data_IF_867530344649
#
_entry.id   IF_867530344649
#
_cell.length_a   1.000
_cell.length_b   1.000
_cell.length_c   1.000
_cell.angle_alpha   90.00
_cell.angle_beta   90.00
_cell.angle_gamma   90.00
#
_symmetry.space_group_name_H-M   'P 1'
#
loop_
_entity.id
_entity.type
_entity.pdbx_description
1 polymer ?
#
# COMPACT_ATOMS: atom_id res chain seq x y z
N UNK A 1 26.39 -37.07 9.66
CA UNK A 1 25.31 -36.58 10.62
C UNK A 1 23.97 -37.28 10.39
N UNK A 2 23.34 -37.22 11.40
CA UNK A 2 21.90 -37.59 11.03
C UNK A 2 21.15 -37.28 12.20
N UNK A 3 19.92 -36.76 11.75
CA UNK A 3 19.26 -35.74 12.66
C UNK A 3 19.59 -35.12 13.63
N UNK A 4 20.95 -34.14 13.02
CA UNK A 4 21.33 -32.67 13.86
C UNK A 4 20.47 -31.90 13.74
N UNK A 5 20.62 -30.68 15.25
CA UNK A 5 20.25 -29.63 15.16
C UNK A 5 21.40 -28.70 14.77
N UNK A 6 21.08 -27.36 14.04
CA UNK A 6 22.13 -26.34 14.10
C UNK A 6 21.48 -24.89 14.86
N UNK A 7 21.57 -24.38 15.01
CA UNK A 7 21.40 -23.42 15.73
C UNK A 7 22.29 -22.39 15.56
N UNK A 8 22.10 -20.72 15.02
CA UNK A 8 23.01 -19.66 15.24
C UNK A 8 22.45 -18.67 15.26
N UNK A 9 23.45 -17.23 16.26
CA UNK A 9 22.82 -16.20 16.06
C UNK A 9 22.62 -15.26 14.44
N UNK A 10 23.12 -15.84 13.43
CA UNK A 10 22.60 -15.66 12.19
C UNK A 10 21.60 -16.40 11.55
N UNK A 11 20.95 -17.32 12.02
CA UNK A 11 19.80 -17.95 11.40
C UNK A 11 18.57 -17.57 12.32
N UNK A 12 17.41 -16.65 11.70
CA UNK A 12 16.31 -16.63 12.25
C UNK A 12 15.59 -17.81 13.10
N UNK A 13 15.48 -19.33 12.80
CA UNK A 13 15.19 -20.47 13.56
C UNK A 13 15.93 -20.99 13.35
N UNK A 14 16.41 -22.53 14.11
CA UNK A 14 17.22 -23.52 14.04
C UNK A 14 17.10 -24.63 12.72
N UNK A 15 18.03 -24.91 12.10
CA UNK A 15 17.81 -25.56 11.34
C UNK A 15 17.57 -27.36 11.99
N UNK A 16 16.81 -27.85 11.40
CA UNK A 16 16.43 -29.36 12.11
C UNK A 16 16.56 -30.05 11.26
N UNK A 17 16.90 -31.81 12.24
CA UNK A 17 16.40 -33.20 11.27
C UNK A 17 17.75 -33.08 10.23
N UNK A 18 19.34 -32.02 10.27
CA UNK A 18 19.88 -32.27 9.17
C UNK A 18 20.55 -33.62 9.13
N UNK A 19 20.69 -33.79 7.96
CA UNK A 19 21.26 -35.41 7.38
C UNK A 19 21.91 -35.05 6.34
N UNK A 20 23.45 -35.79 6.42
CA UNK A 20 24.92 -35.64 5.57
C UNK A 20 25.70 -35.02 5.94
N UNK A 21 26.81 -35.29 5.06
CA UNK A 21 28.26 -35.22 5.32
C UNK A 21 28.97 -34.12 4.75
N UNK A 22 29.41 -33.38 5.56
CA UNK A 22 30.71 -32.08 5.37
C UNK A 22 31.75 -32.64 5.64
N UNK A 23 32.71 -32.57 4.34
CA UNK A 23 34.20 -32.67 4.69
C UNK A 23 35.04 -31.34 4.55
N UNK A 24 35.59 -31.78 5.75
CA UNK A 24 36.52 -30.47 5.58
C UNK A 24 38.61 -31.17 4.70
N UNK A 25 38.38 -30.00 3.31
CA UNK A 25 39.42 -30.85 2.23
C UNK A 25 39.92 -30.06 2.79
N UNK A 26 41.13 -30.11 3.49
CA UNK A 26 42.47 -29.12 3.75
C UNK A 26 41.71 -27.43 4.09
N UNK A 27 41.93 -26.86 3.32
CA UNK A 27 41.37 -25.50 3.97
C UNK A 27 39.74 -25.22 2.74
N UNK A 28 39.05 -26.48 2.74
CA UNK A 28 37.70 -26.62 1.96
C UNK A 28 36.65 -26.93 2.43
N UNK A 29 35.90 -26.38 2.71
CA UNK A 29 34.47 -27.15 3.54
C UNK A 29 33.85 -27.69 1.94
N UNK A 30 33.77 -29.16 2.05
CA UNK A 30 33.19 -29.95 0.70
C UNK A 30 31.64 -30.71 1.14
N UNK A 31 30.39 -30.57 0.02
CA UNK A 31 29.25 -31.06 0.49
C UNK A 31 29.26 -32.09 -0.72
N UNK A 32 29.73 -33.71 -1.00
CA UNK A 32 29.35 -34.14 -2.37
C UNK A 32 27.63 -34.78 -2.24
N UNK A 33 27.57 -35.39 -1.01
CA UNK A 33 26.01 -35.79 -1.17
C UNK A 33 24.89 -34.50 -0.67
N UNK A 34 23.57 -34.43 -0.81
CA UNK A 34 23.14 -33.50 -0.31
C UNK A 34 22.67 -33.17 0.92
N UNK A 35 23.31 -32.16 1.51
CA UNK A 35 22.68 -31.94 3.18
C UNK A 35 21.60 -31.38 3.24
N UNK A 36 20.72 -32.25 3.56
CA UNK A 36 19.27 -31.58 3.54
C UNK A 36 18.79 -31.74 5.37
N UNK A 37 17.98 -31.00 5.54
CA UNK A 37 17.59 -29.75 6.78
C UNK A 37 16.10 -29.60 6.70
N UNK A 38 15.80 -29.31 7.51
CA UNK A 38 14.55 -28.69 7.67
C UNK A 38 14.39 -27.47 8.55
N UNK A 39 14.35 -26.10 7.78
CA UNK A 39 14.26 -24.73 8.55
C UNK A 39 12.64 -24.18 8.17
N UNK A 40 12.06 -23.89 9.69
CA UNK A 40 10.52 -23.27 10.21
C UNK A 40 9.97 -24.86 9.51
N UNK A 41 8.95 -24.55 8.17
CA UNK A 41 8.03 -25.65 7.81
C UNK A 41 8.60 -26.20 6.79
N UNK A 42 9.78 -25.80 6.05
CA UNK A 42 10.18 -26.10 4.95
C UNK A 42 11.61 -27.02 5.24
N UNK A 43 11.93 -27.42 3.54
CA UNK A 43 13.41 -27.79 4.01
C UNK A 43 14.64 -26.73 3.14
N UNK A 44 15.62 -27.37 3.50
CA UNK A 44 16.85 -26.63 2.57
C UNK A 44 18.28 -27.70 2.01
N UNK A 45 18.24 -27.92 0.44
CA UNK A 45 19.40 -28.73 0.74
C UNK A 45 20.41 -28.07 -0.13
N UNK A 46 21.69 -28.73 0.43
CA UNK A 46 22.80 -27.56 0.41
C UNK A 46 24.32 -28.82 -0.52
N UNK A 47 24.75 -28.40 -1.17
CA UNK A 47 25.71 -28.91 -2.24
C UNK A 47 26.91 -28.24 -2.42
N UNK A 48 28.13 -28.72 -2.82
CA UNK A 48 29.14 -28.11 -3.40
C UNK A 48 30.34 -28.02 -2.69
N UNK A 49 31.18 -27.01 -2.57
CA UNK A 49 32.52 -26.35 -1.75
C UNK A 49 32.56 -25.24 -1.74
N UNK A 50 33.28 -24.60 -0.24
CA UNK A 50 33.49 -23.62 -0.31
C UNK A 50 34.81 -23.59 0.42
N UNK A 51 35.81 -22.64 -0.36
CA UNK A 51 36.93 -22.21 0.61
C UNK A 51 37.04 -21.50 1.83
N UNK A 52 37.57 -21.84 2.70
CA UNK A 52 37.69 -21.14 4.43
C UNK A 52 38.12 -19.86 4.13
N UNK A 53 38.97 -18.97 3.53
CA UNK A 53 39.56 -18.23 2.59
C UNK A 53 39.96 -18.49 1.49
N UNK A 54 39.61 -17.32 0.61
CA UNK A 54 39.82 -17.02 -0.54
C UNK A 54 41.10 -16.75 -1.17
N UNK A 55 41.95 -17.11 -2.24
CA UNK A 55 42.85 -17.06 -3.03
C UNK A 55 42.90 -16.62 -4.29
N UNK A 56 43.59 -15.60 -4.50
CA UNK A 56 43.43 -15.72 -6.38
C UNK A 56 43.38 -17.06 -7.33
N UNK A 57 43.92 -18.16 -6.89
CA UNK A 57 43.55 -19.06 -7.27
C UNK A 57 42.76 -20.32 -7.23
N UNK A 58 41.74 -19.90 -6.44
CA UNK A 58 40.50 -20.67 -6.32
C UNK A 58 39.21 -20.31 -7.50
N UNK A 59 39.02 -21.72 -8.03
CA UNK A 59 38.40 -21.80 -9.28
C UNK A 59 36.69 -21.47 -9.26
N UNK A 60 36.58 -20.48 -10.19
CA UNK A 60 35.05 -20.03 -10.25
C UNK A 60 33.78 -21.07 -9.77
N UNK A 61 34.25 -22.35 -9.67
CA UNK A 61 32.53 -23.49 -9.65
C UNK A 61 32.99 -23.60 -8.36
N UNK A 62 33.26 -23.10 -7.05
CA UNK A 62 33.52 -23.28 -5.79
C UNK A 62 32.35 -22.41 -5.42
N UNK A 63 31.95 -22.97 -5.51
CA UNK A 63 30.25 -22.39 -4.86
C UNK A 63 29.15 -23.51 -4.14
N UNK A 64 28.84 -22.88 -3.10
CA UNK A 64 27.61 -23.79 -2.17
C UNK A 64 26.06 -23.54 -2.68
N UNK A 65 25.77 -24.67 -3.20
CA UNK A 65 24.28 -24.43 -3.93
C UNK A 65 23.55 -24.89 -2.55
N UNK A 66 22.33 -23.87 -2.43
CA UNK A 66 21.21 -24.18 -1.04
C UNK A 66 20.14 -24.22 -2.12
N UNK A 67 19.01 -24.89 -2.08
CA UNK A 67 17.90 -25.07 -2.48
C UNK A 67 17.06 -24.75 -1.28
N UNK A 68 15.88 -23.62 -1.81
CA UNK A 68 15.13 -23.28 -0.44
C UNK A 68 14.09 -24.04 -1.30
N UNK A 69 13.09 -24.79 -0.30
CA UNK A 69 11.99 -25.66 -0.61
C UNK A 69 10.99 -25.39 0.53
N UNK A 70 9.78 -24.15 -0.20
CA UNK A 70 8.48 -23.95 0.82
C UNK A 70 8.91 -23.64 1.97
N UNK A 71 9.99 -22.36 2.36
CA UNK A 71 10.07 -21.93 3.53
C UNK A 71 9.47 -21.42 3.98
N UNK A 72 8.87 -21.21 5.07
CA UNK A 72 7.96 -20.59 5.91
C UNK A 72 9.19 -19.32 6.56
N UNK A 73 9.21 -18.02 5.77
CA UNK A 73 10.13 -17.00 6.43
C UNK A 73 9.24 -16.29 7.57
N UNK A 74 9.55 -15.65 8.84
CA UNK A 74 9.29 -14.66 9.58
C UNK A 74 10.46 -13.82 10.25
N UNK A 75 10.95 -12.83 9.09
CA UNK A 75 11.54 -11.51 9.79
C UNK A 75 11.29 -10.50 10.55
N UNK A 76 11.90 -10.76 11.60
CA UNK A 76 10.82 -9.47 12.71
C UNK A 76 10.89 -8.28 11.87
N UNK A 77 9.63 -7.07 11.87
CA UNK A 77 9.74 -5.72 11.17
C UNK A 77 10.11 -5.68 10.21
N UNK A 78 10.21 -6.91 8.97
CA UNK A 78 10.90 -6.74 7.50
C UNK A 78 10.34 -7.70 6.85
N UNK A 79 9.92 -8.98 6.66
CA UNK A 79 9.34 -9.75 5.80
C UNK A 79 8.70 -10.97 6.52
N UNK A 80 7.40 -11.18 6.27
CA UNK A 80 6.85 -12.39 7.05
C UNK A 80 6.17 -13.69 5.28
N UNK A 81 6.26 -14.62 4.95
CA UNK A 81 5.97 -14.76 4.18
C UNK A 81 6.19 -16.46 3.92
N UNK A 82 6.26 -16.87 2.68
CA UNK A 82 6.58 -18.26 1.82
C UNK A 82 8.03 -17.56 0.82
N UNK A 83 8.75 -18.53 1.23
CA UNK A 83 10.24 -18.39 0.45
C UNK A 83 10.40 -19.76 -0.64
N UNK A 84 10.72 -19.92 -1.85
CA UNK A 84 11.42 -20.32 -2.97
C UNK A 84 12.96 -20.13 -3.40
N UNK A 85 13.75 -20.73 -3.57
CA UNK A 85 14.95 -20.62 -4.36
C UNK A 85 15.91 -21.08 -4.55
N UNK A 86 17.03 -20.65 -5.64
CA UNK A 86 18.20 -21.62 -5.54
C UNK A 86 19.04 -20.00 -5.03
N UNK A 87 20.00 -20.18 -4.25
CA UNK A 87 21.16 -19.88 -3.72
C UNK A 87 22.41 -20.00 -3.70
N UNK A 88 23.09 -19.12 -4.60
CA UNK A 88 24.65 -19.29 -4.93
C UNK A 88 25.62 -18.35 -3.86
N UNK A 89 26.07 -19.74 -2.73
CA UNK A 89 26.94 -19.02 -2.12
C UNK A 89 28.23 -19.17 -2.19
N UNK A 90 29.35 -18.22 -3.28
CA UNK A 90 30.95 -17.94 -3.43
C UNK A 90 31.41 -17.23 -2.36
N UNK A 91 32.24 -17.03 -3.05
CA UNK A 91 33.64 -16.62 -2.49
C UNK A 91 34.26 -17.30 -1.13
N UNK A 92 34.51 -17.06 -0.39
CA UNK A 92 34.76 -17.92 0.97
C UNK A 92 34.19 -17.75 2.08
N UNK A 93 34.20 -18.61 2.98
CA UNK A 93 33.76 -18.54 4.18
C UNK A 93 33.85 -17.17 5.27
N UNK A 94 34.68 -16.89 5.05
CA UNK A 94 35.06 -15.40 5.70
C UNK A 94 35.08 -14.39 4.69
N UNK A 95 34.74 -14.38 3.70
CA UNK A 95 33.70 -13.08 2.46
C UNK A 95 32.91 -13.65 1.86
N UNK A 96 31.90 -14.25 2.35
CA UNK A 96 30.81 -14.70 1.22
C UNK A 96 30.10 -13.70 0.62
N UNK A 97 30.07 -14.51 -0.85
CA UNK A 97 29.19 -13.46 -2.03
C UNK A 97 27.53 -14.28 -2.06
N UNK A 98 26.39 -13.88 -1.63
CA UNK A 98 25.58 -14.67 -2.09
C UNK A 98 24.68 -14.00 -3.29
N UNK A 99 24.52 -15.15 -4.24
CA UNK A 99 23.86 -14.68 -5.44
C UNK A 99 22.83 -15.84 -5.91
N UNK A 100 21.87 -15.95 -6.69
CA UNK A 100 20.81 -16.91 -7.10
C UNK A 100 19.42 -16.21 -7.33
N UNK A 101 18.47 -17.04 -7.43
CA UNK A 101 16.88 -16.40 -7.15
C UNK A 101 16.40 -16.84 -5.88
N UNK A 102 15.99 -15.72 -5.55
CA UNK A 102 14.62 -15.92 -4.50
C UNK A 102 13.63 -15.40 -4.83
N UNK A 103 12.15 -16.41 -4.95
CA UNK A 103 10.79 -16.44 -4.68
C UNK A 103 10.10 -15.70 -3.73
N UNK A 104 9.44 -14.86 -3.54
CA UNK A 104 8.71 -14.75 -2.42
C UNK A 104 7.66 -14.85 -2.86
N UNK A 105 6.54 -14.94 -2.28
CA UNK A 105 4.89 -15.83 -2.71
C UNK A 105 4.52 -15.69 -1.28
N UNK A 106 3.25 -15.16 -0.94
CA UNK A 106 2.16 -15.13 0.37
C UNK A 106 2.64 -14.45 1.24
N UNK A 107 3.08 -13.56 1.25
CA UNK A 107 3.95 -12.45 1.79
C UNK A 107 3.62 -10.84 2.54
N UNK A 108 4.24 -10.85 3.50
CA UNK A 108 4.27 -9.36 3.63
C UNK A 108 5.36 -8.45 3.84
N UNK A 109 6.22 -7.97 3.49
CA UNK A 109 6.94 -6.52 3.21
C UNK A 109 6.69 -5.69 4.07
N UNK A 110 6.84 -5.08 5.28
CA UNK A 110 6.57 -3.94 6.44
C UNK A 110 7.85 -3.13 5.93
N UNK A 111 7.48 -1.88 6.09
CA UNK A 111 8.27 -0.83 5.87
C UNK A 111 8.55 -0.24 7.30
N UNK A 112 9.36 0.37 7.73
CA UNK A 112 9.84 1.04 8.51
C UNK A 112 8.63 2.74 8.96
N UNK A 113 8.50 2.92 10.05
CA UNK A 113 7.27 4.00 10.68
C UNK A 113 8.54 5.24 10.14
N UNK A 114 7.70 6.11 9.49
CA UNK A 114 8.31 7.61 9.07
C UNK A 114 8.21 8.43 10.33
N UNK A 115 7.24 8.01 11.79
CA UNK A 115 7.30 9.04 13.04
C UNK A 115 8.13 8.45 13.84
N UNK A 116 9.42 7.50 13.71
CA UNK A 116 10.14 7.52 14.52
C UNK A 116 11.44 7.66 14.13
N UNK A 117 11.68 8.84 12.88
CA UNK A 117 12.91 9.24 12.49
C UNK A 117 14.23 9.50 13.70
N UNK A 118 14.62 8.94 14.20
CA UNK A 118 16.05 8.97 14.77
C UNK A 118 17.11 8.61 13.91
N UNK A 119 17.84 9.51 13.64
CA UNK A 119 18.61 9.31 12.17
C UNK A 119 19.83 8.41 12.73
N UNK A 120 19.32 7.23 12.99
CA UNK A 120 20.31 6.24 13.22
C UNK A 120 19.87 4.91 12.58
N UNK A 121 20.47 3.86 11.43
CA UNK A 121 19.80 2.35 12.02
C UNK A 121 21.08 2.49 12.57
N UNK A 122 20.77 2.73 14.44
CA UNK A 122 21.75 1.91 15.27
C UNK A 122 20.85 1.16 16.12
N UNK A 123 20.97 -0.47 15.95
CA UNK A 123 20.17 -0.94 16.83
C UNK A 123 20.57 -0.59 18.14
N UNK A 124 19.13 -0.18 18.47
CA UNK A 124 19.81 0.29 20.02
C UNK A 124 21.00 -0.66 21.12
N UNK A 125 21.61 0.13 22.12
CA UNK A 125 22.24 -0.74 22.60
C UNK A 125 22.08 -0.96 24.20
N UNK A 126 21.79 -2.20 24.18
CA UNK A 126 21.54 -3.28 25.33
C UNK A 126 21.84 -4.48 25.06
N UNK A 127 23.07 -4.77 26.00
CA UNK A 127 24.16 -6.08 26.23
C UNK A 127 23.73 -7.09 25.68
N UNK A 128 25.05 -7.90 25.16
CA UNK A 128 26.44 -7.53 25.44
C UNK A 128 27.39 -8.39 24.29
N UNK A 129 28.75 -8.10 24.57
CA UNK A 129 30.01 -8.09 23.64
C UNK A 129 29.76 -9.73 23.62
N UNK A 130 29.43 -9.76 21.85
CA UNK A 130 29.85 -10.83 20.81
C UNK A 130 30.87 -10.30 20.23
N UNK A 131 31.93 -11.22 19.61
CA UNK A 131 33.23 -10.67 19.00
C UNK A 131 32.74 -10.09 17.62
N UNK A 132 33.17 -8.51 17.26
CA UNK A 132 33.15 -8.25 16.26
C UNK A 132 33.57 -9.15 15.26
N UNK A 133 32.99 -10.55 14.66
CA UNK A 133 33.38 -11.25 13.20
C UNK A 133 31.69 -11.13 12.38
N UNK A 134 31.41 -10.49 11.99
CA UNK A 134 30.44 -10.62 10.87
C UNK A 134 31.08 -10.52 10.21
N UNK A 135 31.31 -11.70 9.60
CA UNK A 135 31.95 -12.02 8.28
C UNK A 135 31.15 -10.98 7.55
N UNK A 136 31.73 -9.95 6.36
CA UNK A 136 30.68 -9.22 5.58
C UNK A 136 30.41 -9.84 4.61
N UNK A 137 29.02 -10.43 4.36
CA UNK A 137 27.90 -10.67 4.08
C UNK A 137 27.73 -10.24 2.26
N UNK A 138 27.90 -9.92 1.44
CA UNK A 138 27.89 -9.46 -0.08
C UNK A 138 26.47 -9.99 -0.85
N UNK A 139 25.70 -9.34 -1.26
CA UNK A 139 24.92 -9.79 -2.32
C UNK A 139 25.67 -9.42 -3.89
N UNK A 140 25.45 -10.56 -4.45
CA UNK A 140 26.16 -10.58 -5.59
C UNK A 140 25.19 -11.63 -7.26
N UNK A 141 24.33 -9.94 -7.67
CA UNK A 141 23.26 -10.45 -8.68
C UNK A 141 22.17 -11.53 -7.77
N UNK A 142 22.04 -11.34 -7.26
CA UNK A 142 20.78 -11.88 -6.13
C UNK A 142 19.40 -11.55 -6.67
N UNK A 143 18.83 -12.14 -7.53
CA UNK A 143 17.27 -11.76 -7.94
C UNK A 143 16.81 -12.00 -6.63
N UNK A 144 15.72 -10.89 -6.70
CA UNK A 144 14.36 -11.13 -5.48
C UNK A 144 13.27 -10.94 -6.59
N UNK A 145 12.37 -12.01 -6.32
CA UNK A 145 11.14 -12.11 -6.97
C UNK A 145 10.11 -11.86 -6.35
N UNK A 146 9.61 -10.97 -6.69
CA UNK A 146 8.03 -10.88 -5.67
C UNK A 146 6.67 -11.46 -6.55
N UNK A 147 6.49 -12.14 -6.64
CA UNK A 147 5.10 -13.41 -6.73
C UNK A 147 4.05 -12.74 -6.29
N UNK A 148 2.86 -13.83 -6.70
CA UNK A 148 1.72 -13.78 -6.15
C UNK A 148 1.28 -13.22 -4.53
N UNK A 149 0.69 -12.88 -4.14
CA UNK A 149 0.26 -12.18 -3.54
C UNK A 149 1.53 -11.57 -1.67
N UNK A 150 2.46 -10.98 -2.90
CA UNK A 150 3.51 -10.52 -1.59
C UNK A 150 2.38 -8.59 -1.75
N UNK A 151 2.26 -8.37 -0.27
CA UNK A 151 2.00 -7.35 0.37
C UNK A 151 3.32 -6.16 0.63
N UNK A 152 3.18 -5.24 -0.19
CA UNK A 152 4.09 -4.01 0.88
C UNK A 152 3.47 -3.30 1.86
N UNK A 153 3.45 -3.51 2.66
CA UNK A 153 2.81 -2.82 3.75
C UNK A 153 3.21 -1.55 4.74
N UNK A 154 2.83 -0.48 5.37
CA UNK A 154 2.78 -0.06 6.68
C UNK A 154 1.45 0.31 7.42
N UNK A 155 1.55 -0.77 8.19
CA UNK A 155 0.32 -0.78 9.03
C UNK A 155 0.64 0.80 9.97
N UNK A 156 -0.53 1.65 10.12
CA UNK A 156 -1.93 1.06 9.49
C UNK A 156 -2.25 2.10 8.26
N UNK A 157 -1.21 2.33 7.70
CA UNK A 157 -1.16 3.43 6.74
C UNK A 157 -1.66 2.90 5.55
N UNK A 158 -0.79 2.23 5.16
CA UNK A 158 -0.75 1.56 3.45
C UNK A 158 -0.76 0.10 3.13
N UNK A 159 -1.37 -0.33 2.84
CA UNK A 159 -1.07 -1.78 2.08
C UNK A 159 -1.05 -2.06 0.53
N UNK A 160 -0.14 -2.37 -0.22
CA UNK A 160 0.05 -2.60 -1.64
C UNK A 160 0.26 -4.06 -1.84
N UNK A 161 -0.52 -4.61 -2.97
CA UNK A 161 -0.34 -5.89 -3.64
C UNK A 161 0.79 -5.38 -4.67
N UNK A 162 2.42 -6.28 -4.57
CA UNK A 162 3.61 -5.73 -5.06
C UNK A 162 3.67 -6.86 -6.00
N UNK A 163 4.21 -6.91 -6.97
CA UNK A 163 5.05 -7.80 -8.10
C UNK A 163 6.18 -7.54 -8.95
N UNK A 164 7.08 -7.92 -9.18
CA UNK A 164 8.55 -7.53 -9.88
C UNK A 164 9.40 -7.94 -9.50
N UNK A 165 10.97 -7.63 -10.44
CA UNK A 165 11.82 -8.22 -9.93
C UNK A 165 13.12 -7.15 -9.54
N UNK A 166 13.96 -7.33 -8.67
CA UNK A 166 15.14 -6.78 -8.01
C UNK A 166 16.34 -7.77 -8.15
N UNK A 167 17.43 -6.94 -8.77
CA UNK A 167 18.96 -7.57 -8.92
C UNK A 167 19.18 -6.41 -7.74
N UNK A 168 20.12 -7.05 -6.54
CA UNK A 168 20.35 -7.29 -5.48
C UNK A 168 21.76 -7.39 -5.55
N UNK A 169 22.91 -6.17 -5.12
CA UNK A 169 24.30 -5.81 -5.30
C UNK A 169 24.30 -5.36 -4.06
N UNK A 170 25.67 -5.50 -3.33
CA UNK A 170 26.24 -4.20 -2.54
C UNK A 170 26.70 -5.83 -0.91
N UNK A 171 26.99 -4.71 0.06
CA UNK A 171 26.78 -5.27 1.19
C UNK A 171 25.54 -5.52 2.08
N UNK A 172 24.97 -6.83 2.68
CA UNK A 172 23.90 -6.96 3.56
C UNK A 172 23.44 -5.36 4.28
N UNK A 173 24.60 -4.78 4.77
CA UNK A 173 24.02 -3.28 5.72
C UNK A 173 23.75 -1.98 4.81
N UNK A 174 23.91 -2.42 3.33
CA UNK A 174 23.95 -1.22 1.92
C UNK A 174 23.64 -1.85 1.13
N UNK A 175 22.43 -2.59 0.51
CA UNK A 175 21.77 -3.22 -0.01
C UNK A 175 21.66 -1.92 -1.79
N UNK A 176 22.32 -2.17 -3.09
CA UNK A 176 22.43 -1.46 -3.61
C UNK A 176 21.30 -2.51 -5.21
N UNK A 177 19.58 -2.03 -4.80
CA UNK A 177 18.44 -3.27 -5.74
C UNK A 177 18.64 -2.60 -7.03
N UNK A 178 18.53 -3.20 -8.30
CA UNK A 178 17.96 -2.71 -8.94
C UNK A 178 17.01 -3.26 -9.56
N UNK A 179 15.91 -2.72 -10.16
CA UNK A 179 14.86 -2.69 -11.10
C UNK A 179 13.51 -2.46 -10.31
N UNK A 180 12.08 -2.63 -10.82
CA UNK A 180 10.71 -2.07 -10.97
C UNK A 180 9.93 -3.07 -9.83
N UNK A 181 9.18 -2.56 -8.85
CA UNK A 181 8.40 -3.10 -8.25
C UNK A 181 7.30 -2.55 -8.70
N UNK A 182 5.87 -2.95 -9.69
CA UNK A 182 4.63 -2.82 -9.70
C UNK A 182 3.83 -2.65 -8.27
N UNK A 183 2.55 -2.11 -8.79
CA UNK A 183 1.45 -2.25 -7.32
C UNK A 183 0.16 -1.96 -8.24
N UNK A 184 -0.27 -3.61 -8.11
CA UNK A 184 -2.00 -3.53 -8.86
C UNK A 184 -3.01 -3.20 -8.33
N UNK A 185 -3.21 -3.11 -6.94
CA UNK A 185 -4.02 -2.79 -6.03
C UNK A 185 -3.46 -2.56 -4.45
N UNK A 186 -4.23 -2.29 -4.03
CA UNK A 186 -4.24 -1.52 -2.53
C UNK A 186 -4.56 -0.24 -2.36
N UNK A 187 -4.02 0.65 -1.12
CA UNK A 187 -4.94 1.56 -0.58
C UNK A 187 -3.55 2.15 0.62
N UNK A 188 -3.41 3.74 0.35
CA UNK A 188 -3.27 4.27 1.50
C UNK A 188 -4.29 5.21 2.73
N UNK A 189 -4.31 5.29 3.49
CA UNK A 189 -4.96 6.10 4.27
C UNK A 189 -4.62 7.30 4.81
N UNK A 190 -5.17 9.01 4.41
CA UNK A 190 -4.88 9.98 4.37
C UNK A 190 -5.98 10.36 4.53
N UNK A 191 -5.96 11.26 6.10
CA UNK A 191 -6.74 11.69 7.00
C UNK A 191 -7.88 11.29 7.18
N UNK A 192 -9.27 11.49 6.77
CA UNK A 192 -10.82 10.53 7.24
C UNK A 192 -10.45 9.54 5.66
N UNK A 193 -9.88 10.11 4.50
CA UNK A 193 -9.91 9.29 3.64
C UNK A 193 -9.08 8.20 3.02
N UNK A 194 -9.45 7.11 2.39
CA UNK A 194 -8.73 6.68 2.23
C UNK A 194 -8.54 6.11 0.24
N UNK A 195 -7.69 6.00 0.02
CA UNK A 195 -6.98 6.39 -1.49
C UNK A 195 -6.86 4.97 -2.21
N UNK A 196 -7.13 4.91 -2.95
CA UNK A 196 -6.95 3.40 -3.79
C UNK A 196 -6.16 3.55 -4.98
N UNK A 197 -5.67 2.88 -5.58
CA UNK A 197 -4.54 2.72 -6.51
C UNK A 197 -5.58 2.76 -7.94
N UNK A 198 -4.80 3.56 -8.59
CA UNK A 198 -5.52 3.87 -10.13
C UNK A 198 -5.05 2.76 -10.89
N UNK A 199 -5.48 1.84 -10.78
CA UNK A 199 -4.87 0.50 -11.50
C UNK A 199 -5.08 0.42 -13.44
N UNK A 200 -5.37 1.55 -13.94
CA UNK A 200 -5.72 2.92 -15.04
C UNK A 200 -4.37 3.47 -15.74
N UNK A 201 -3.51 3.27 -14.98
CA UNK A 201 -2.11 4.09 -15.09
C UNK A 201 -1.02 2.52 -14.55
N UNK A 202 0.18 3.35 -14.60
CA UNK A 202 0.87 2.30 -14.50
C UNK A 202 1.84 3.17 -13.04
N UNK A 203 1.83 1.75 -11.96
CA UNK A 203 1.93 2.12 -10.86
C UNK A 203 3.38 1.43 -10.01
N UNK A 204 4.08 2.35 -9.70
CA UNK A 204 5.37 1.58 -9.70
C UNK A 204 6.92 2.21 -8.73
N UNK A 205 7.07 1.55 -7.99
CA UNK A 205 8.55 2.08 -7.54
C UNK A 205 9.76 1.38 -8.46
N UNK A 206 10.65 2.29 -9.06
CA UNK A 206 12.01 1.95 -9.24
C UNK A 206 13.38 2.18 -8.64
N UNK A 207 14.18 0.93 -8.62
CA UNK A 207 15.19 0.67 -8.33
C UNK A 207 16.29 1.39 -8.81
N UNK A 208 17.43 2.58 -8.89
CA UNK A 208 18.69 2.50 -9.10
C UNK A 208 19.24 2.65 -8.15
N UNK A 209 20.27 1.65 -8.63
CA UNK A 209 21.67 1.14 -7.28
C UNK A 209 22.42 2.42 -7.05
N UNK A 210 22.30 3.68 -7.58
CA UNK A 210 23.40 4.83 -7.58
C UNK A 210 22.31 5.96 -6.10
N UNK A 211 21.15 5.13 -6.02
CA UNK A 211 20.29 5.62 -4.87
C UNK A 211 20.05 5.12 -3.65
N UNK A 212 20.43 3.60 -3.70
CA UNK A 212 20.59 2.98 -2.60
C UNK A 212 18.68 2.02 -2.69
N UNK A 213 18.51 2.13 -1.19
CA UNK A 213 16.93 2.00 -0.76
C UNK A 213 15.82 3.19 -1.20
N UNK A 214 16.68 4.30 -1.90
CA UNK A 214 15.16 5.47 -2.03
C UNK A 214 15.00 5.11 -3.84
N UNK A 215 13.97 4.38 -3.79
CA UNK A 215 13.04 4.50 -5.59
C UNK A 215 12.70 5.40 -5.49
N UNK A 216 12.87 5.81 -6.82
CA UNK A 216 11.31 6.79 -7.71
C UNK A 216 10.41 6.15 -8.04
N UNK A 217 9.52 6.29 -7.30
CA UNK A 217 7.71 6.52 -7.48
C UNK A 217 7.08 7.11 -8.32
N UNK A 218 6.12 6.62 -8.99
CA UNK A 218 4.95 6.87 -9.97
C UNK A 218 3.62 6.09 -9.38
N UNK A 219 2.81 6.79 -8.84
CA UNK A 219 1.86 6.06 -7.95
C UNK A 219 0.68 7.16 -8.35
N UNK A 220 -0.52 6.39 -9.09
CA UNK A 220 -1.74 7.53 -9.33
C UNK A 220 -2.76 7.00 -8.41
N UNK A 221 -3.36 7.39 -7.18
CA UNK A 221 -4.72 6.91 -6.66
C UNK A 221 -5.92 7.89 -6.59
N UNK A 222 -6.92 7.33 -6.35
CA UNK A 222 -7.89 8.15 -6.27
C UNK A 222 -8.79 7.60 -5.23
N UNK A 223 -9.56 8.45 -4.99
CA UNK A 223 -11.00 8.42 -3.81
C UNK A 223 -12.11 9.56 -4.22
N UNK A 224 -13.01 9.31 -3.37
CA UNK A 224 -14.20 10.00 -3.63
C UNK A 224 -14.97 10.22 -2.67
N UNK A 225 -15.16 11.58 -2.42
CA UNK A 225 -15.48 12.15 -1.11
C UNK A 225 -17.04 12.77 -1.37
N UNK A 226 -17.58 13.34 -0.10
CA UNK A 226 -18.76 13.68 -0.75
C UNK A 226 -18.64 15.26 -0.07
N UNK A 227 -19.04 16.34 -1.07
CA UNK A 227 -19.63 17.60 -0.46
C UNK A 227 -21.20 18.13 -0.59
N UNK A 228 -20.87 18.44 0.77
CA UNK A 228 -22.31 19.23 1.41
C UNK A 228 -22.74 20.44 0.53
N UNK A 229 -23.44 20.41 -0.57
CA UNK A 229 -23.87 22.04 -1.36
C UNK A 229 -25.14 22.32 -0.57
N UNK A 230 -25.06 22.62 0.61
CA UNK A 230 -25.75 23.51 0.99
C UNK A 230 -25.38 24.80 1.26
N UNK A 231 -26.20 25.43 0.60
CA UNK A 231 -26.24 26.98 0.41
C UNK A 231 -24.73 27.66 -0.08
N UNK A 232 -24.66 27.00 -2.12
CA UNK A 232 -23.97 27.83 -2.43
C UNK A 232 -24.67 28.26 -3.10
N UNK A 233 -24.89 29.53 -3.74
CA UNK A 233 -25.96 30.46 -4.41
C UNK A 233 -26.45 30.08 -5.49
N UNK A 234 -27.39 29.57 -5.23
CA UNK A 234 -28.03 29.30 -6.60
C UNK A 234 -28.96 30.33 -6.77
N UNK A 235 -28.63 30.68 -7.72
CA UNK A 235 -29.34 31.97 -8.66
C UNK A 235 -31.05 31.16 -9.11
N UNK A 236 -31.13 30.12 -9.07
CA UNK A 236 -32.54 29.41 -9.52
C UNK A 236 -33.58 29.52 -8.36
N UNK A 237 -34.68 29.85 -8.94
CA UNK A 237 -36.07 30.02 -8.27
C UNK A 237 -36.48 28.91 -8.41
N UNK A 238 -36.01 27.39 -9.10
CA UNK A 238 -37.03 26.59 -8.81
C UNK A 238 -36.54 25.30 -7.33
N UNK A 239 -35.81 26.86 -6.51
CA UNK A 239 -36.10 25.93 -4.93
C UNK A 239 -37.06 24.99 -4.29
N UNK A 240 -38.19 25.26 -4.74
CA UNK A 240 -39.33 24.58 -4.06
C UNK A 240 -39.97 22.95 -4.65
N UNK A 241 -38.79 22.61 -5.46
CA UNK A 241 -39.10 21.01 -5.75
C UNK A 241 -38.01 20.41 -5.43
N UNK A 242 -39.10 18.79 -4.67
CA UNK A 242 -38.09 17.79 -4.05
C UNK A 242 -36.88 17.37 -5.09
N UNK A 243 -37.07 17.97 -6.38
CA UNK A 243 -35.67 17.49 -6.85
C UNK A 243 -34.28 18.10 -6.60
N UNK A 244 -34.42 19.74 -5.91
CA UNK A 244 -33.52 20.15 -5.09
C UNK A 244 -32.63 19.29 -4.56
N UNK A 245 -32.85 18.42 -3.16
CA UNK A 245 -32.37 17.84 -2.28
C UNK A 245 -31.70 16.40 -3.31
N UNK A 246 -32.36 15.90 -3.75
CA UNK A 246 -31.80 14.74 -4.70
C UNK A 246 -30.28 15.47 -5.50
N UNK A 247 -30.07 16.70 -5.64
CA UNK A 247 -29.08 17.25 -5.92
C UNK A 247 -27.53 18.26 -4.57
N UNK A 248 -28.41 17.76 -3.59
CA UNK A 248 -28.01 18.16 -2.12
C UNK A 248 -26.29 17.61 -2.30
N UNK A 249 -25.99 16.48 -2.27
CA UNK A 249 -25.49 15.51 -1.94
C UNK A 249 -24.45 15.59 -3.09
N UNK A 250 -22.95 16.20 -3.43
CA UNK A 250 -21.98 16.13 -4.66
C UNK A 250 -20.98 15.02 -4.28
N UNK A 251 -20.60 14.20 -5.10
CA UNK A 251 -19.34 13.40 -5.32
C UNK A 251 -18.45 13.77 -5.77
N UNK A 252 -17.41 13.85 -5.23
CA UNK A 252 -16.09 14.79 -5.67
C UNK A 252 -15.30 13.59 -5.57
N UNK A 253 -14.63 13.13 -6.78
CA UNK A 253 -13.60 12.31 -7.28
C UNK A 253 -12.44 13.30 -6.85
N UNK A 254 -11.19 13.02 -5.85
CA UNK A 254 -9.76 13.01 -6.08
C UNK A 254 -8.77 12.02 -6.52
N UNK A 255 -7.98 12.63 -6.76
CA UNK A 255 -6.78 11.90 -7.50
C UNK A 255 -5.64 12.26 -6.90
N UNK A 256 -4.77 11.67 -6.47
CA UNK A 256 -3.27 12.13 -6.24
C UNK A 256 -2.41 11.30 -6.95
N UNK A 257 -1.49 12.06 -7.70
CA UNK A 257 -0.60 11.42 -8.11
C UNK A 257 0.86 11.52 -7.33
N UNK A 258 1.53 10.18 -7.27
CA UNK A 258 3.31 10.55 -6.13
C UNK A 258 3.79 10.71 -7.82
N UNK A 259 4.70 11.46 -7.63
CA UNK A 259 5.99 11.84 -8.50
C UNK A 259 7.54 12.39 -8.44
N UNK A 260 8.32 11.21 -8.03
CA UNK A 260 9.54 11.59 -7.14
C UNK A 260 10.54 10.22 -6.18
N UNK A 261 11.56 11.02 -5.76
CA UNK A 261 12.23 10.05 -4.84
C UNK A 261 10.97 9.27 -3.63
N UNK A 262 11.22 8.46 -3.13
CA UNK A 262 10.64 7.79 -1.57
C UNK A 262 10.62 9.29 -0.54
N UNK A 263 12.07 9.27 -0.64
CA UNK A 263 12.53 10.22 0.53
C UNK A 263 11.88 11.23 0.45
N UNK A 264 11.45 12.22 -0.88
CA UNK A 264 11.03 13.87 -1.25
C UNK A 264 9.39 13.54 -0.27
N UNK A 265 9.29 12.33 -0.36
CA UNK A 265 8.07 12.36 0.38
C UNK A 265 7.74 12.78 2.09
N UNK A 266 9.09 12.96 2.55
CA UNK A 266 9.12 13.16 3.35
C UNK A 266 9.79 14.77 3.69
N UNK A 267 10.90 14.69 2.97
CA UNK A 267 11.82 16.32 2.43
C UNK A 267 10.87 17.10 2.36
N UNK A 268 10.21 16.95 0.81
CA UNK A 268 9.34 17.81 -0.46
C UNK A 268 8.20 17.31 -0.62
N UNK A 269 7.37 17.34 0.36
CA UNK A 269 6.23 16.57 -0.13
C UNK A 269 5.23 17.43 -1.23
N UNK A 270 5.18 18.39 -1.15
CA UNK A 270 4.74 19.44 -1.75
C UNK A 270 5.09 19.50 -3.68
N UNK A 271 6.08 19.02 -3.74
CA UNK A 271 7.13 19.11 -4.57
C UNK A 271 6.13 17.70 -5.63
N UNK A 272 6.44 16.80 -4.72
CA UNK A 272 6.12 15.06 -5.37
C UNK A 272 4.39 14.62 -5.16
N UNK A 273 3.69 15.04 -5.21
CA UNK A 273 2.34 15.30 -4.96
C UNK A 273 1.56 15.97 -5.17
N UNK A 274 0.87 15.89 -6.44
CA UNK A 274 -0.23 16.37 -7.44
C UNK A 274 -1.40 16.20 -6.68
N UNK A 275 -2.46 16.66 -5.99
CA UNK A 275 -3.17 16.85 -5.97
C UNK A 275 -5.08 17.51 -6.72
N UNK A 276 -5.40 16.20 -7.56
CA UNK A 276 -6.64 17.37 -8.49
C UNK A 276 -7.86 16.22 -8.15
N UNK A 277 -9.24 16.85 -8.46
CA UNK A 277 -10.56 16.39 -7.99
C UNK A 277 -11.16 17.05 -9.48
N UNK A 278 -12.33 16.12 -9.14
CA UNK A 278 -13.36 16.17 -10.67
C UNK A 278 -14.82 16.22 -9.36
N UNK A 279 -15.62 17.20 -9.54
CA UNK A 279 -15.16 18.55 -10.06
C UNK A 279 -14.04 19.06 -9.45
N UNK A 280 -13.25 20.15 -10.61
CA UNK A 280 -12.33 20.88 -10.01
C UNK A 280 -12.25 21.85 -8.56
N UNK A 281 -11.65 21.57 -8.20
CA UNK A 281 -11.55 22.36 -6.81
C UNK A 281 -9.84 22.69 -6.49
N UNK A 282 -9.75 24.01 -5.43
CA UNK A 282 -8.35 24.21 -5.06
C UNK A 282 -7.54 23.23 -4.39
N UNK A 283 -6.15 23.50 -3.80
CA UNK A 283 -5.55 22.21 -3.04
C UNK A 283 -6.06 22.77 -1.43
N UNK A 284 -6.31 23.65 -1.19
CA UNK A 284 -7.40 23.67 0.56
C UNK A 284 -8.57 23.20 0.38
N UNK A 285 -9.20 23.56 -0.76
CA UNK A 285 -10.71 22.45 -0.29
C UNK A 285 -10.48 21.31 -0.64
N UNK A 286 -9.14 20.63 -1.53
CA UNK A 286 -9.33 19.31 -1.71
C UNK A 286 -9.01 18.86 0.01
N UNK A 287 -8.00 19.67 0.40
CA UNK A 287 -7.60 18.92 2.12
C UNK A 287 -8.90 19.37 3.10
N UNK A 288 -9.29 20.14 2.79
CA UNK A 288 -10.97 20.37 3.83
C UNK A 288 -11.85 19.13 3.87
N UNK A 289 -11.78 18.75 2.41
CA UNK A 289 -12.80 17.55 2.02
C UNK A 289 -12.55 16.20 2.89
N UNK A 290 -10.83 16.34 2.05
CA UNK A 290 -10.11 15.45 2.84
C UNK A 290 -10.09 14.47 4.23
N UNK A 291 -9.83 15.93 5.32
CA UNK A 291 -10.29 16.11 6.50
C UNK A 291 -11.49 15.71 6.88
N UNK A 292 -12.70 15.70 6.38
CA UNK A 292 -13.88 15.09 6.84
C UNK A 292 -14.93 16.49 7.09
N UNK A 293 -15.10 17.66 5.89
CA UNK A 293 -15.88 18.77 6.23
C UNK A 293 -16.20 19.02 7.36
N UNK A 294 -15.29 19.85 8.45
CA UNK A 294 -16.05 20.02 9.90
C UNK A 294 -16.45 21.49 9.18
N UNK A 295 -18.31 21.46 9.57
CA UNK A 295 -18.60 22.73 9.40
C UNK A 295 -18.57 23.89 10.47
N UNK A 296 -18.38 24.88 9.67
CA UNK A 296 -18.05 25.98 10.35
C UNK A 296 -19.19 26.33 11.64
N UNK A 297 -19.83 25.72 11.92
CA UNK A 297 -20.65 25.92 13.20
C UNK A 297 -20.57 25.31 14.79
N UNK A 298 -18.46 25.16 14.64
CA UNK A 298 -18.08 25.23 15.84
C UNK A 298 -18.55 26.85 16.49
N UNK A 299 -18.66 27.76 15.74
CA UNK A 299 -18.58 29.04 16.82
C UNK A 299 -20.03 29.27 17.38
N UNK A 300 -20.79 28.32 16.95
CA UNK A 300 -22.57 28.37 17.48
C UNK A 300 -23.09 27.31 18.97
N UNK A 301 -22.01 26.78 19.52
CA UNK A 301 -21.87 25.96 20.86
C UNK A 301 -22.68 24.64 20.70
N UNK A 302 -22.63 24.20 19.52
CA UNK A 302 -23.15 22.81 19.84
C UNK A 302 -22.09 22.03 19.33
N UNK A 303 -21.07 21.56 20.26
CA UNK A 303 -19.98 21.00 20.22
C UNK A 303 -19.78 19.32 20.25
N UNK A 304 -21.23 19.26 20.54
CA UNK A 304 -21.48 17.22 20.67
C UNK A 304 -22.07 16.91 19.35
N UNK A 305 -22.34 17.59 18.89
CA UNK A 305 -22.82 16.94 16.81
C UNK A 305 -21.49 17.38 16.27
N UNK A 306 -20.87 17.93 16.54
CA UNK A 306 -19.50 18.29 15.73
C UNK A 306 -18.64 16.83 15.74
N UNK A 307 -18.36 16.62 17.66
CA UNK A 307 -17.44 15.43 18.03
C UNK A 307 -17.95 14.15 17.05
N UNK A 308 -19.48 14.27 17.14
CA UNK A 308 -20.28 13.33 16.49
C UNK A 308 -19.56 12.64 15.45
N UNK A 309 -19.76 13.76 14.66
CA UNK A 309 -19.17 13.38 12.82
C UNK A 309 -17.99 13.12 12.63
N UNK A 310 -16.76 13.50 13.67
CA UNK A 310 -15.67 13.38 13.47
C UNK A 310 -15.34 11.86 13.91
N UNK A 311 -16.06 11.41 15.28
CA UNK A 311 -16.03 10.57 15.86
C UNK A 311 -16.15 9.19 14.64
N UNK A 312 -17.68 9.35 14.27
CA UNK A 312 -18.20 8.41 12.71
C UNK A 312 -17.23 8.40 11.80
N UNK A 313 -16.80 9.52 11.44
CA UNK A 313 -16.01 9.44 10.24
C UNK A 313 -15.01 8.40 10.27
N UNK A 314 -13.98 8.38 11.50
CA UNK A 314 -12.99 7.71 11.99
C UNK A 314 -13.25 6.15 12.36
N UNK A 315 -14.54 6.11 12.43
CA UNK A 315 -15.09 4.50 12.36
C UNK A 315 -15.42 3.67 11.20
N UNK A 316 -16.21 4.72 10.49
CA UNK A 316 -16.65 4.26 8.79
C UNK A 316 -15.67 4.11 8.02
N UNK A 317 -14.37 4.26 8.34
CA UNK A 317 -13.05 4.19 7.46
C UNK A 317 -12.74 2.88 7.22
N UNK A 318 -13.40 2.35 8.31
CA UNK A 318 -12.93 0.11 8.73
C UNK A 318 -13.84 -0.62 7.84
N UNK A 319 -15.09 0.16 7.26
CA UNK A 319 -15.75 -0.44 6.67
C UNK A 319 -15.84 -0.51 4.78
N UNK A 320 -15.39 0.52 4.61
CA UNK A 320 -15.14 0.19 2.98
C UNK A 320 -13.83 -0.47 2.94
N UNK A 321 -13.03 -0.75 3.36
CA UNK A 321 -12.14 -1.60 2.94
C UNK A 321 -12.25 -3.02 3.54
N UNK A 322 -13.46 -3.47 3.96
CA UNK A 322 -13.98 -4.83 3.70
C UNK A 322 -14.62 -5.39 2.20
N UNK A 323 -14.86 -4.45 1.06
CA UNK A 323 -15.56 -4.53 0.06
C UNK A 323 -14.40 -4.20 -1.18
N UNK A 324 -13.34 -3.31 -0.91
CA UNK A 324 -12.24 -3.01 -2.12
C UNK A 324 -11.59 -4.19 -2.37
N UNK A 325 -11.52 -5.12 -1.55
CA UNK A 325 -11.02 -6.39 -2.34
C UNK A 325 -11.59 -7.14 -3.36
N UNK A 326 -12.71 -7.67 -3.04
CA UNK A 326 -13.70 -7.91 -4.09
C UNK A 326 -14.24 -7.20 -4.80
N UNK A 327 -14.33 -5.59 -5.08
CA UNK A 327 -14.93 -5.31 -5.66
C UNK A 327 -14.08 -4.66 -7.08
N UNK A 328 -12.89 -4.69 -6.89
CA UNK A 328 -11.84 -4.68 -7.49
C UNK A 328 -11.61 -2.85 -8.07
N UNK A 329 -10.17 -2.52 -8.73
CA UNK A 329 -10.42 -1.19 -8.79
C UNK A 329 -11.05 -0.19 -9.30
N UNK A 330 -12.10 -0.88 -9.69
CA UNK A 330 -13.22 0.36 -10.65
C UNK A 330 -14.45 0.86 -9.79
N UNK A 331 -15.02 -0.15 -8.68
CA UNK A 331 -15.92 -0.26 -7.76
C UNK A 331 -15.46 0.94 -6.12
N UNK A 332 -16.28 1.13 -6.14
CA UNK A 332 -15.80 1.85 -4.79
C UNK A 332 -17.47 1.92 -3.72
N UNK A 333 -17.45 1.18 -2.35
CA UNK A 333 -18.18 1.22 -1.71
C UNK A 333 -17.96 2.57 -0.73
N UNK A 334 -18.89 3.62 -0.27
CA UNK A 334 -18.32 4.23 0.98
C UNK A 334 -19.73 4.20 1.62
N UNK A 335 -19.58 4.75 3.03
CA UNK A 335 -20.71 5.09 3.69
C UNK A 335 -20.18 6.05 4.39
N UNK A 336 -21.27 7.47 4.38
CA UNK A 336 -21.13 8.72 4.88
C UNK A 336 -21.98 9.08 5.81
N UNK A 337 -21.96 10.16 6.49
CA UNK A 337 -22.97 10.94 7.23
C UNK A 337 -23.84 12.08 6.39
N UNK A 338 -24.81 12.14 6.36
CA UNK A 338 -25.78 13.08 5.76
C UNK A 338 -26.79 13.47 7.41
N UNK A 339 -26.76 15.15 6.90
CA UNK A 339 -27.66 15.92 7.95
C UNK A 339 -29.25 15.92 7.27
N UNK A 340 -29.92 15.45 7.81
CA UNK A 340 -31.86 15.43 7.44
C UNK A 340 -32.28 16.57 8.53
N UNK A 341 -32.91 17.70 7.73
CA UNK A 341 -33.84 18.29 8.66
C UNK A 341 -34.79 18.17 9.34
N UNK A 342 -35.13 17.93 10.34
CA UNK A 342 -36.41 17.56 11.08
C UNK A 342 -37.84 18.16 10.39
N UNK A 343 -38.35 18.14 10.47
CA UNK A 343 -39.72 18.89 10.48
C UNK A 343 -39.83 20.16 11.46
N UNK A 344 -39.62 19.85 12.72
CA UNK A 344 -39.56 20.72 13.81
C UNK A 344 -38.11 21.70 13.57
N UNK A 345 -38.43 22.77 13.06
CA UNK A 345 -37.30 23.84 12.47
C UNK A 345 -36.35 24.29 13.04
N UNK A 346 -35.89 23.47 14.25
CA UNK A 346 -34.31 23.82 14.22
C UNK A 346 -33.52 22.89 14.90
N UNK A 347 -33.93 21.20 14.60
CA UNK A 347 -32.93 20.19 14.98
C UNK A 347 -32.84 19.55 13.62
N UNK A 348 -31.05 18.95 13.51
CA UNK A 348 -31.33 18.30 12.12
C UNK A 348 -30.50 16.99 12.80
N UNK A 349 -31.08 15.53 12.32
CA UNK A 349 -31.04 14.40 12.97
C UNK A 349 -30.24 13.86 12.30
N UNK A 350 -28.91 13.39 12.19
CA UNK A 350 -27.68 12.21 11.96
C UNK A 350 -28.17 10.91 11.26
N UNK A 351 -28.04 11.09 9.76
CA UNK A 351 -28.64 10.05 8.77
C UNK A 351 -27.13 9.09 8.20
N UNK A 352 -27.21 7.80 7.66
CA UNK A 352 -25.97 7.40 6.95
C UNK A 352 -26.32 7.61 5.67
N UNK A 353 -25.40 7.89 4.66
CA UNK A 353 -25.66 7.22 3.23
C UNK A 353 -24.55 6.57 3.05
N UNK A 354 -24.81 5.40 2.29
CA UNK A 354 -23.92 4.73 1.30
C UNK A 354 -24.28 4.26 -0.27
N UNK A 355 -22.68 4.80 -0.53
CA UNK A 355 -23.11 4.58 -2.12
C UNK A 355 -22.24 3.85 -2.59
N UNK A 356 -22.51 3.10 -3.80
CA UNK A 356 -22.02 1.79 -4.39
C UNK A 356 -21.69 2.64 -5.94
N UNK A 357 -20.29 3.29 -6.28
CA UNK A 357 -19.60 3.94 -7.23
C UNK A 357 -18.76 2.25 -8.31
N UNK A 358 -19.07 3.00 -9.74
CA UNK A 358 -18.35 2.31 -10.36
C UNK A 358 -17.92 3.36 -11.70
N UNK A 359 -16.42 3.37 -11.97
CA UNK A 359 -16.02 3.74 -12.47
C UNK A 359 -15.83 3.65 -14.31
N UNK A 360 -16.47 3.64 -15.39
CA UNK A 360 -16.95 2.70 -16.35
C UNK A 360 -15.29 3.59 -17.27
N UNK A 361 -15.39 4.89 -17.37
CA UNK A 361 -13.94 5.03 -17.45
C UNK A 361 -13.79 6.47 -16.88
N UNK A 362 -12.61 7.37 -17.16
CA UNK A 362 -11.95 8.69 -16.44
C UNK A 362 -12.80 9.68 -16.23
N UNK A 363 -13.73 9.59 -16.91
CA UNK A 363 -15.16 10.59 -17.59
C UNK A 363 -16.61 10.03 -17.61
N UNK A 364 -16.49 9.01 -17.09
CA UNK A 364 -17.88 8.87 -16.99
C UNK A 364 -18.13 7.61 -15.93
N UNK A 365 -19.07 7.78 -15.01
CA UNK A 365 -19.09 6.63 -13.76
C UNK A 365 -20.54 6.93 -13.62
N UNK A 366 -21.24 5.61 -12.76
CA UNK A 366 -22.37 5.35 -12.91
C UNK A 366 -22.60 5.18 -11.03
N UNK A 367 -23.48 5.49 -9.92
CA UNK A 367 -23.58 5.29 -8.89
C UNK A 367 -24.74 4.67 -8.41
N UNK A 368 -24.95 3.95 -7.61
CA UNK A 368 -26.37 3.90 -6.28
C UNK A 368 -26.37 4.30 -4.84
N UNK A 369 -27.31 5.59 -4.79
CA UNK A 369 -26.75 5.69 -3.23
C UNK A 369 -28.36 5.56 -2.64
N UNK A 370 -28.34 5.01 -1.38
CA UNK A 370 -29.36 4.73 -0.39
C UNK A 370 -29.06 5.40 1.13
N UNK A 371 -30.34 6.58 1.32
CA UNK A 371 -29.50 6.75 2.78
C UNK A 371 -30.77 5.46 3.48
N UNK A 372 -29.99 5.89 5.15
CA UNK A 372 -30.16 4.53 6.21
C UNK A 372 -30.89 4.82 6.95
N UNK A 373 -31.15 6.26 6.89
CA UNK A 373 -32.26 6.55 8.01
C UNK A 373 -33.70 5.57 8.66
N UNK A 374 -33.85 5.54 7.47
CA UNK A 374 -35.74 4.87 7.39
C UNK A 374 -35.56 4.32 5.93
N UNK A 375 -35.99 2.78 6.05
CA UNK A 375 -35.77 1.48 5.11
C UNK A 375 -37.01 2.24 3.58
N UNK A 376 -37.51 3.62 3.72
CA UNK A 376 -39.00 3.66 2.77
C UNK A 376 -38.14 4.71 2.15
N UNK A 377 -36.67 5.61 2.30
CA UNK A 377 -36.05 6.64 1.33
C UNK A 377 -35.93 5.61 -0.20
N UNK A 378 -35.69 6.79 -1.03
CA UNK A 378 -35.52 6.06 -2.19
C UNK A 378 -33.93 5.88 -2.86
N UNK A 379 -34.06 4.85 -3.60
CA UNK A 379 -32.45 4.84 -4.07
C UNK A 379 -32.14 5.63 -4.98
N UNK A 380 -31.28 6.54 -5.25
CA UNK A 380 -30.39 7.43 -6.48
C UNK A 380 -29.63 6.42 -7.17
N UNK A 381 -30.04 6.35 -8.16
CA UNK A 381 -29.25 6.10 -9.42
C UNK A 381 -28.81 7.27 -10.05
N UNK A 382 -27.81 7.76 -9.90
CA UNK A 382 -26.41 9.09 -10.36
C UNK A 382 -26.13 8.34 -12.19
N UNK A 383 -25.64 9.09 -12.56
CA UNK A 383 -24.78 8.88 -13.98
C UNK A 383 -24.08 10.28 -14.23
N UNK A 384 -22.46 10.34 -14.20
CA UNK A 384 -21.87 11.47 -14.19
C UNK A 384 -20.76 11.36 -15.83
N UNK A 385 -20.98 12.29 -16.66
CA UNK A 385 -19.89 12.36 -17.36
C UNK A 385 -19.51 13.69 -17.73
N UNK A 386 -18.13 13.72 -17.59
CA UNK A 386 -17.19 14.79 -17.73
C UNK A 386 -16.32 15.06 -18.79
N UNK A 387 -17.46 15.88 -19.52
CA UNK A 387 -16.92 16.68 -21.74
C UNK A 387 -15.78 16.81 -21.39
N UNK A 388 -15.58 18.00 -20.91
CA UNK A 388 -14.29 18.64 -20.40
C UNK A 388 -14.04 19.05 -18.96
N UNK A 389 -13.00 19.64 -18.46
CA UNK A 389 -12.77 20.30 -17.52
C UNK A 389 -13.55 21.58 -16.80
N UNK A 390 -14.10 21.87 -17.61
CA UNK A 390 -15.42 22.81 -17.56
C UNK A 390 -16.74 22.61 -17.95
N UNK A 391 -17.07 21.82 -18.29
CA UNK A 391 -18.43 21.32 -18.61
C UNK A 391 -18.42 19.58 -18.09
N UNK A 392 -19.94 19.81 -17.55
CA UNK A 392 -19.79 18.03 -17.11
C UNK A 392 -21.71 18.14 -16.84
N UNK A 393 -21.72 16.63 -17.46
CA UNK A 393 -23.43 16.59 -17.84
C UNK A 393 -23.54 15.38 -16.86
N UNK A 394 -24.85 15.80 -15.81
CA UNK A 394 -25.26 14.72 -14.76
C UNK A 394 -26.23 14.52 -15.42
N UNK A 395 -27.00 13.15 -14.37
CA UNK A 395 -28.45 12.74 -14.52
C UNK A 395 -28.65 11.51 -13.17
N UNK A 396 -29.28 11.87 -12.76
CA UNK A 396 -30.25 11.13 -11.34
C UNK A 396 -31.65 10.71 -11.90
N UNK A 397 -31.85 9.59 -11.13
CA UNK A 397 -32.96 8.87 -11.07
C UNK A 397 -33.13 8.12 -10.15
N UNK A 398 -34.48 8.35 -9.27
CA UNK A 398 -35.12 7.77 -7.96
C UNK A 398 -35.67 6.85 -8.13
N UNK A 399 -36.03 5.69 -7.31
CA UNK A 399 -37.08 4.33 -7.28
C UNK A 399 -38.36 5.03 -7.39
N UNK A 400 -38.77 6.03 -6.79
CA UNK A 400 -40.13 6.68 -6.91
C UNK A 400 -40.60 7.36 -7.82
N UNK A 401 -39.77 7.18 -8.81
CA UNK A 401 -40.09 8.19 -10.01
C UNK A 401 -39.57 9.26 -10.89
N UNK A 402 -39.03 9.89 -9.92
CA UNK A 402 -38.22 11.50 -9.84
C UNK A 402 -36.70 11.39 -10.85
N UNK A 403 -36.63 12.17 -11.80
CA UNK A 403 -35.48 12.28 -12.42
C UNK A 403 -35.30 13.86 -12.15
N UNK A 404 -33.43 13.76 -12.98
CA UNK A 404 -33.24 15.00 -13.02
C UNK A 404 -32.00 14.98 -13.98
N UNK A 405 -32.01 16.10 -14.96
CA UNK A 405 -30.54 16.08 -15.53
C UNK A 405 -30.08 17.96 -15.75
N UNK A 406 -28.68 17.46 -15.17
CA UNK A 406 -27.88 19.20 -14.81
C UNK A 406 -26.60 18.61 -16.01
N UNK A 407 -26.43 20.03 -16.66
CA UNK A 407 -25.98 20.44 -16.98
C UNK A 407 -25.15 21.14 -16.82
N UNK A 408 -23.61 21.16 -15.87
CA UNK A 408 -22.98 21.89 -15.34
C UNK A 408 -22.18 22.79 -16.46
N UNK A 409 -21.82 24.04 -16.00
CA UNK A 409 -20.49 24.78 -16.58
C UNK A 409 -19.80 25.59 -15.52
N UNK A 410 -18.56 25.52 -15.59
CA UNK A 410 -17.98 26.07 -14.50
C UNK A 410 -16.57 27.27 -14.94
N UNK A 411 -16.85 28.18 -14.33
CA UNK A 411 -15.86 29.45 -14.91
C UNK A 411 -14.98 29.35 -13.26
N UNK A 412 -13.77 29.50 -13.72
CA UNK A 412 -12.62 29.97 -12.50
C UNK A 412 -12.29 31.01 -13.02
N UNK A 413 -12.49 32.07 -12.32
CA UNK A 413 -11.66 33.72 -12.55
C UNK A 413 -9.99 33.74 -11.45
#
# INVERSE_FOLDING_TARGET
>A
MTEATFASSLLLEPLTNVSGTIKLDRDRIRIDDPLTGRFSAGQLDITGSLPILATDSDPATDSLKIALIALQLNVKGLYQGQMDGTLDLQGSLLSPRLGGILELTQGQVVLADVGNTSPNPSLGPGSINSLNTRTPLQFNQLQVILKDNVRVTQPPLLSFVAGGNLIVNGTVDQPRPEGVIQFRQGSVNLFTSRFRIDSRRDNYAEFDPSFGLDPYLNIGMVTTVTDNVGQRTRLNEFADSSAGSIGAVESIRIRATVTGRASDLVEDFDQVIKLTSTPDRTKTEILALLGGNIPNNLEQGNTELALANLASSAFLTGFGGLFDEALGNRASFRVFPVLIPSQDQNQSVLAFGAELGYDITDRFSVSALQILSELDEATLFNVSFDINSQLRLRGAISTDGEGVGILEYRLRF
#
